data_IF_693027032111
#
_entry.id   IF_693027032111
#
_cell.length_a   1.000
_cell.length_b   1.000
_cell.length_c   1.000
_cell.angle_alpha   90.00
_cell.angle_beta   90.00
_cell.angle_gamma   90.00
#
_symmetry.space_group_name_H-M   'P 1'
#
loop_
_entity.id
_entity.type
_entity.pdbx_description
1 polymer ?
#
# COMPACT_ATOMS: atom_id res chain seq x y z
N UNK A 1 6.95 9.41 5.13
CA UNK A 1 6.00 8.66 3.99
C UNK A 1 4.55 9.10 5.05
N UNK A 2 4.05 10.06 3.77
CA UNK A 2 2.77 10.36 4.42
C UNK A 2 1.57 11.11 3.25
N UNK A 3 0.48 10.44 3.02
CA UNK A 3 -0.43 10.52 1.61
C UNK A 3 -1.94 10.12 1.82
N UNK A 4 -2.95 11.09 1.40
CA UNK A 4 -4.28 10.34 1.29
C UNK A 4 -4.64 9.73 0.12
N UNK A 5 -5.53 8.69 0.30
CA UNK A 5 -5.81 7.99 -0.95
C UNK A 5 -7.39 7.92 -1.23
N UNK A 6 -7.72 7.84 -2.66
CA UNK A 6 -9.31 6.89 -2.35
C UNK A 6 -9.18 5.64 -1.98
N UNK A 7 -10.09 5.20 -1.01
CA UNK A 7 -10.30 3.82 -0.64
C UNK A 7 -10.86 2.87 -2.20
N UNK A 8 -11.38 3.37 -2.62
CA UNK A 8 -11.87 2.26 -3.92
C UNK A 8 -10.77 1.80 -4.84
N UNK A 9 -10.12 3.00 -4.98
CA UNK A 9 -8.86 2.92 -5.83
C UNK A 9 -7.65 1.75 -5.51
N UNK A 10 -7.42 2.33 -3.99
CA UNK A 10 -6.66 1.66 -3.05
C UNK A 10 -6.86 0.31 -3.13
N UNK A 11 -8.14 -0.08 -3.04
CA UNK A 11 -8.62 -1.62 -3.04
C UNK A 11 -8.51 -2.51 -4.35
N UNK A 12 -8.69 -1.50 -5.26
CA UNK A 12 -8.70 -2.04 -6.79
C UNK A 12 -6.96 -2.53 -6.74
N UNK A 13 -6.21 -1.67 -6.68
CA UNK A 13 -4.54 -1.77 -6.87
C UNK A 13 -4.01 -3.11 -5.22
N UNK A 14 -4.57 -2.88 -4.49
CA UNK A 14 -4.28 -3.87 -3.35
C UNK A 14 -4.69 -5.63 -4.26
N UNK A 15 -6.13 -5.56 -4.63
CA UNK A 15 -6.92 -6.44 -4.72
C UNK A 15 -5.58 -7.44 -6.20
N UNK A 16 -5.16 -6.44 -7.38
CA UNK A 16 -4.69 -6.63 -8.34
C UNK A 16 -3.06 -7.24 -7.75
N UNK A 17 -2.42 -6.65 -6.85
CA UNK A 17 -1.10 -6.74 -7.02
C UNK A 17 -0.89 -8.35 -5.96
N UNK A 18 -1.97 -8.25 -5.37
CA UNK A 18 -1.73 -9.77 -4.25
C UNK A 18 -2.08 -11.35 -5.20
N UNK A 19 -2.59 -11.02 -6.08
CA UNK A 19 -2.74 -12.39 -7.51
C UNK A 19 -1.02 -12.83 -7.58
N UNK A 20 -0.29 -11.86 -7.64
CA UNK A 20 1.38 -12.41 -7.56
C UNK A 20 1.96 -13.13 -6.02
N UNK A 21 1.32 -12.35 -5.16
CA UNK A 21 1.48 -12.84 -3.81
C UNK A 21 1.58 -14.86 -3.44
N UNK A 22 2.32 -15.33 -3.38
CA UNK A 22 2.68 -16.77 -3.06
C UNK A 22 2.12 -16.72 -1.22
N UNK A 23 1.31 -17.86 -0.68
CA UNK A 23 1.50 -18.03 0.82
C UNK A 23 2.24 -18.73 0.79
N UNK A 24 3.08 -19.69 0.30
CA UNK A 24 4.35 -20.57 0.10
C UNK A 24 5.31 -20.27 -0.19
N UNK A 25 6.07 -18.78 -0.24
CA UNK A 25 7.07 -18.26 -0.60
C UNK A 25 8.25 -18.66 0.57
N UNK A 26 9.48 -18.86 0.18
CA UNK A 26 10.65 -19.07 1.52
C UNK A 26 11.36 -17.55 1.25
N UNK A 27 10.52 -16.41 0.84
CA UNK A 27 11.25 -15.00 1.38
C UNK A 27 10.46 -14.67 1.82
N UNK A 28 9.97 -14.50 3.31
CA UNK A 28 9.38 -13.83 4.05
C UNK A 28 9.23 -12.11 3.47
N UNK A 29 9.49 -11.74 3.19
CA UNK A 29 9.40 -10.41 2.97
C UNK A 29 8.17 -10.41 1.46
N UNK A 30 8.38 -11.39 0.70
CA UNK A 30 7.35 -11.26 -0.65
C UNK A 30 6.09 -11.76 0.03
N UNK A 31 5.73 -12.12 1.07
CA UNK A 31 4.55 -11.85 1.99
C UNK A 31 3.89 -10.84 1.98
N UNK A 32 4.77 -9.98 1.85
CA UNK A 32 3.94 -8.27 1.77
C UNK A 32 3.74 -7.49 0.36
N UNK A 33 3.00 -6.18 0.58
CA UNK A 33 3.12 -5.31 -0.56
C UNK A 33 4.03 -4.06 -0.62
N UNK A 34 4.63 -3.60 -1.82
CA UNK A 34 5.69 -2.88 -1.51
C UNK A 34 4.82 -1.70 -1.91
N UNK A 35 5.04 -0.47 -1.56
CA UNK A 35 4.21 0.54 -1.34
C UNK A 35 5.30 1.98 -1.56
N UNK A 36 5.32 2.48 -2.67
CA UNK A 36 6.43 3.62 -3.13
C UNK A 36 5.61 4.53 -3.64
N UNK A 37 5.69 6.06 -2.51
CA UNK A 37 5.00 6.96 -3.31
C UNK A 37 5.97 8.10 -3.44
N UNK A 38 5.74 8.95 -4.78
CA UNK A 38 6.52 9.66 -5.38
C UNK A 38 5.58 10.77 -5.90
N UNK A 39 6.21 11.94 -7.00
CA UNK A 39 5.45 13.11 -7.31
C UNK A 39 4.54 12.70 -8.47
N UNK A 40 4.77 11.15 -8.78
CA UNK A 40 3.84 10.91 -10.03
C UNK A 40 2.37 10.09 -9.12
N UNK A 41 2.61 9.28 -8.22
CA UNK A 41 1.26 8.97 -7.43
C UNK A 41 1.82 7.75 -6.39
N UNK A 42 1.18 6.27 -6.57
CA UNK A 42 1.47 5.43 -5.52
C UNK A 42 1.82 4.14 -6.47
N UNK A 43 2.87 3.63 -6.76
CA UNK A 43 2.90 2.03 -6.89
C UNK A 43 2.89 1.05 -5.96
N UNK A 44 2.16 0.58 -5.95
CA UNK A 44 1.87 -0.72 -5.04
C UNK A 44 2.50 -2.10 -6.25
N UNK A 45 3.75 -2.89 -5.48
CA UNK A 45 3.74 -4.37 -6.17
C UNK A 45 3.82 -5.30 -5.20
N UNK A 46 3.35 -6.46 -5.77
CA UNK A 46 3.48 -8.01 -5.29
C UNK A 46 4.22 -8.98 -5.88
N UNK A 47 4.82 -9.68 -5.81
CA UNK A 47 5.36 -10.21 -5.95
C UNK A 47 5.75 -11.88 -5.44
N UNK A 48 5.77 -13.31 -6.58
CA UNK A 48 6.65 -14.21 -5.61
C UNK A 48 7.69 -15.00 -6.24
N UNK A 49 8.75 -14.16 -6.70
CA UNK A 49 9.92 -14.40 -7.20
C UNK A 49 10.19 -14.70 -8.79
N UNK A 50 8.85 -15.40 -8.92
CA UNK A 50 8.72 -15.59 -10.67
C UNK A 50 7.69 -14.20 -11.67
N UNK A 51 6.79 -14.10 -10.68
CA UNK A 51 6.11 -12.98 -11.66
C UNK A 51 6.08 -12.07 -10.83
N UNK A 52 5.84 -10.74 -10.71
CA UNK A 52 5.75 -9.52 -10.27
C UNK A 52 4.25 -8.70 -11.10
N UNK A 53 3.50 -8.37 -10.08
CA UNK A 53 2.19 -7.36 -10.76
C UNK A 53 2.80 -5.79 -9.87
N UNK A 54 2.65 -5.06 -11.08
CA UNK A 54 2.45 -3.81 -10.55
C UNK A 54 1.58 -2.74 -10.88
N UNK A 55 0.61 -2.18 -9.39
CA UNK A 55 -0.21 -1.49 -9.99
C UNK A 55 -0.06 0.30 -9.73
N UNK A 56 -0.25 1.07 -10.98
CA UNK A 56 0.12 2.23 -10.48
C UNK A 56 -1.13 2.73 -10.22
N UNK A 57 -1.21 4.01 -9.41
CA UNK A 57 -2.74 4.82 -9.29
C UNK A 57 -1.63 6.32 -9.02
N UNK A 58 -2.19 6.99 -10.22
CA UNK A 58 -2.26 8.52 -10.63
C UNK A 58 -2.50 8.98 -9.30
N UNK A 59 -1.92 10.52 -9.13
CA UNK A 59 -2.24 11.78 -8.37
C UNK A 59 -3.81 12.26 -8.65
N UNK A 60 -3.81 12.38 -9.89
CA UNK A 60 -5.50 12.83 -10.68
C UNK A 60 -5.99 11.52 -11.82
N UNK A 61 -7.15 11.45 -11.99
CA UNK A 61 -7.95 10.42 -12.79
C UNK A 61 -8.98 10.88 -13.17
N UNK A 62 -9.55 11.18 -14.30
CA UNK A 62 -10.79 11.37 -14.58
C UNK A 62 -11.11 12.69 -14.17
N UNK A 63 -9.95 13.61 -14.41
CA UNK A 63 -10.41 15.11 -13.48
C UNK A 63 -10.19 15.37 -11.79
N UNK A 64 -10.15 14.11 -11.47
CA UNK A 64 -10.13 13.60 -9.66
C UNK A 64 -9.38 13.91 -9.27
N UNK A 65 -8.63 14.10 -8.27
CA UNK A 65 -7.82 14.30 -6.95
C UNK A 65 -7.65 12.44 -6.30
N UNK A 66 -7.54 11.59 -6.52
CA UNK A 66 -7.19 10.47 -6.48
C UNK A 66 -6.44 10.00 -4.87
N UNK A 67 -4.58 10.98 -5.12
CA UNK A 67 -3.64 10.90 -4.13
C UNK A 67 -3.28 12.02 -3.78
N UNK A 68 -3.52 12.29 -2.44
CA UNK A 68 -2.57 13.51 -1.89
C UNK A 68 -1.34 13.03 -1.16
N UNK A 69 -0.27 14.15 -1.67
CA UNK A 69 0.99 13.48 -0.95
C UNK A 69 1.74 14.55 -0.05
N UNK A 70 1.82 14.34 0.99
CA UNK A 70 2.38 15.50 1.63
C UNK A 70 3.93 14.77 1.79
N UNK A 71 4.48 13.87 1.94
CA UNK A 71 5.92 13.42 2.20
C UNK A 71 5.94 12.37 1.26
N UNK A 72 7.25 11.77 0.47
CA UNK A 72 7.59 10.87 -0.33
C UNK A 72 8.38 9.61 0.55
N UNK A 73 8.35 8.45 -0.26
CA UNK A 73 8.84 7.16 0.54
C UNK A 73 8.30 5.83 0.29
N UNK A 74 8.42 4.87 1.23
CA UNK A 74 8.45 3.64 0.40
C UNK A 74 8.09 2.75 1.70
N UNK A 75 7.41 1.62 1.71
CA UNK A 75 6.94 0.71 2.80
C UNK A 75 6.54 -0.77 2.21
N UNK A 76 7.30 -1.68 3.12
CA UNK A 76 6.15 -3.17 2.54
C UNK A 76 5.50 -3.38 3.80
N UNK A 77 4.26 -3.85 3.49
CA UNK A 77 3.40 -4.12 4.68
C UNK A 77 2.34 -5.46 4.64
N UNK A 78 2.61 -6.65 5.00
CA UNK A 78 1.98 -7.45 4.76
C UNK A 78 0.61 -7.75 4.22
N UNK A 79 0.68 -8.63 2.96
CA UNK A 79 -0.52 -8.27 2.26
C UNK A 79 -1.58 -8.64 2.74
N UNK A 80 -2.03 -10.06 3.76
CA UNK A 80 -2.89 -10.43 4.57
C UNK A 80 -3.94 -9.34 5.32
N UNK A 81 -2.98 -8.28 6.30
CA UNK A 81 -3.05 -8.27 7.14
C UNK A 81 -3.65 -6.32 6.39
N UNK A 82 -2.84 -5.65 5.46
CA UNK A 82 -3.20 -4.35 4.92
C UNK A 82 -4.29 -4.70 4.28
N UNK A 83 -4.64 -5.88 3.35
CA UNK A 83 -5.91 -5.98 2.63
C UNK A 83 -6.83 -6.20 3.35
N UNK A 84 -7.06 -6.86 4.43
CA UNK A 84 -7.56 -7.31 5.57
C UNK A 84 -8.72 -5.47 5.86
N UNK A 85 -7.75 -4.80 6.23
CA UNK A 85 -7.79 -3.41 6.89
C UNK A 85 -8.39 -2.81 5.52
N UNK A 86 -8.05 -2.40 4.62
CA UNK A 86 -8.55 -1.61 3.86
C UNK A 86 -9.80 -1.94 2.75
N UNK A 87 -10.06 -3.44 3.23
CA UNK A 87 -11.32 -3.36 2.42
C UNK A 87 -12.47 -2.77 3.29
N UNK A 88 -12.41 -2.84 4.57
CA UNK A 88 -13.24 -2.65 5.87
C UNK A 88 -12.73 -1.43 6.43
N UNK A 89 -12.34 -0.30 5.75
CA UNK A 89 -12.29 1.64 6.10
C UNK A 89 -13.44 1.84 5.88
N UNK A 90 -13.86 2.97 6.48
CA UNK A 90 -15.40 3.12 6.32
C UNK A 90 -15.75 4.23 5.59
N UNK A 91 -14.31 4.90 5.21
CA UNK A 91 -14.79 6.21 4.47
C UNK A 91 -13.94 6.35 3.11
N UNK A 92 -14.65 7.59 2.10
CA UNK A 92 -13.81 7.56 1.00
C UNK A 92 -12.33 7.24 1.00
N UNK A 93 -11.97 8.58 1.78
CA UNK A 93 -9.82 8.33 1.88
C UNK A 93 -9.58 7.79 2.93
N UNK A 94 -8.58 7.35 2.59
CA UNK A 94 -7.65 6.91 3.70
C UNK A 94 -6.57 7.42 3.99
N UNK A 95 -5.85 7.35 4.83
CA UNK A 95 -4.55 8.25 5.18
C UNK A 95 -3.70 7.10 5.93
N UNK A 96 -2.37 7.14 5.17
CA UNK A 96 -1.14 6.35 5.40
C UNK A 96 -0.02 7.06 5.92
N UNK A 97 0.01 6.76 6.76
CA UNK A 97 1.88 7.54 7.47
C UNK A 97 2.47 6.51 8.05
N UNK A 98 3.24 6.75 7.22
CA UNK A 98 4.61 5.69 8.28
C UNK A 98 5.88 6.41 8.77
N UNK A 99 5.94 6.27 10.03
CA UNK A 99 6.80 6.53 11.07
C UNK A 99 7.99 5.97 11.33
N UNK A 100 9.14 6.51 12.46
CA UNK A 100 10.18 5.75 12.54
C UNK A 100 10.09 4.41 12.69
N UNK A 101 10.66 3.75 12.35
CA UNK A 101 11.73 1.83 12.36
C UNK A 101 9.72 1.56 11.45
N UNK A 102 8.98 2.26 10.68
CA UNK A 102 8.27 1.32 9.60
C UNK A 102 7.08 1.16 10.11
N UNK A 103 6.87 1.50 11.03
CA UNK A 103 5.45 1.62 11.70
C UNK A 103 4.35 2.60 11.31
N UNK A 104 3.44 2.07 10.70
CA UNK A 104 2.33 2.02 9.57
C UNK A 104 1.36 2.61 10.21
N UNK A 105 0.48 4.10 10.26
CA UNK A 105 -0.49 4.20 10.91
C UNK A 105 -1.50 4.19 9.63
N UNK A 106 -2.67 3.94 9.88
CA UNK A 106 -3.73 3.21 8.65
C UNK A 106 -5.01 4.67 8.72
N UNK A 107 -5.57 4.83 8.63
CA UNK A 107 -6.67 5.86 9.51
C UNK A 107 -7.81 6.54 8.37
N UNK A 108 -9.11 5.86 8.43
CA UNK A 108 -10.19 6.19 7.41
C UNK A 108 -11.53 6.58 8.97
N UNK A 109 -11.53 7.92 8.81
CA UNK A 109 -12.83 8.69 9.42
C UNK A 109 -12.30 8.44 11.31
N UNK A 110 -13.33 7.63 11.98
CA UNK A 110 -12.49 7.28 13.28
C UNK A 110 -12.15 6.23 13.28
N UNK A 111 -11.65 5.16 11.97
CA UNK A 111 -11.19 3.91 12.51
C UNK A 111 -9.88 4.16 12.16
N UNK A 112 -8.76 3.19 12.91
CA UNK A 112 -7.36 3.74 13.33
C UNK A 112 -6.47 2.36 13.19
N UNK A 113 -5.68 2.05 12.34
CA UNK A 113 -4.84 1.02 12.21
C UNK A 113 -3.11 1.58 12.27
N UNK A 114 -2.84 0.48 13.09
CA UNK A 114 -0.75 0.10 13.04
C UNK A 114 -0.74 -1.20 12.87
N UNK A 115 0.38 -1.18 11.50
CA UNK A 115 0.78 -2.15 11.60
C UNK A 115 2.56 -1.46 11.13
N UNK A 116 2.84 -3.21 11.55
CA UNK A 116 4.58 -3.04 11.38
C UNK A 116 4.96 -2.97 9.96
N UNK A 117 5.72 -2.09 9.15
CA UNK A 117 6.23 -2.73 8.08
C UNK A 117 7.48 -3.28 7.96
N UNK A 118 8.14 -3.39 7.12
CA UNK A 118 9.64 -3.87 6.46
C UNK A 118 10.56 -2.57 5.51
N UNK A 119 11.50 -2.49 5.38
CA UNK A 119 11.96 -1.90 4.50
C UNK A 119 11.83 -2.06 2.79
N UNK A 120 11.88 -1.35 2.37
CA UNK A 120 11.47 -1.30 1.30
C UNK A 120 12.46 -1.91 0.25
N UNK A 121 13.71 -1.42 0.55
CA UNK A 121 15.20 -2.24 -0.07
C UNK A 121 15.28 -3.30 0.01
N UNK A 122 14.69 -4.12 0.85
CA UNK A 122 15.10 -5.39 1.14
C UNK A 122 14.19 -5.94 0.46
N UNK A 123 13.52 -5.79 -0.13
CA UNK A 123 12.04 -6.10 -1.26
C UNK A 123 13.10 -6.47 -2.85
N UNK A 124 13.03 -8.04 -3.22
CA UNK A 124 13.48 -7.90 -4.30
C UNK A 124 12.69 -7.84 -5.94
#
# INVERSE_FOLDING_TARGET
MKFVIERDRLVQAVNEVTRAISARTTIPILTGIKIVVNDEGVTLTGSDSDISIEAFIPLIENDEVIVEVESFGGIVLQSKYFGDIVRRLPEENVEIEVTSNYQTNISSGQASFTLNGLDPMEYP
#
